data_IF_605026868290
#
_entry.id   IF_605026868290
#
_cell.length_a   1.000
_cell.length_b   1.000
_cell.length_c   1.000
_cell.angle_alpha   90.00
_cell.angle_beta   90.00
_cell.angle_gamma   90.00
#
_symmetry.space_group_name_H-M   'P 1'
#
loop_
_entity.id
_entity.type
_entity.pdbx_description
1 polymer ?
#
# COMPACT_ATOMS: atom_id res chain seq x y z
N UNK A 1 33.35 16.75 -4.01
CA UNK A 1 33.30 16.12 -6.00
C UNK A 1 33.25 14.94 -5.75
N UNK A 2 32.42 14.32 -6.74
CA UNK A 2 32.39 12.82 -6.68
C UNK A 2 32.81 11.95 -8.26
N UNK A 3 34.54 12.03 -7.57
CA UNK A 3 35.09 11.19 -8.92
C UNK A 3 34.65 10.60 -9.93
N UNK A 4 34.94 10.71 -11.41
CA UNK A 4 34.43 9.69 -12.27
C UNK A 4 34.56 8.54 -12.17
N UNK A 5 36.02 8.47 -11.55
CA UNK A 5 36.01 6.97 -11.41
C UNK A 5 35.23 6.19 -10.42
N UNK A 6 34.72 7.29 -9.10
CA UNK A 6 33.79 6.51 -8.21
C UNK A 6 32.16 6.54 -8.66
N UNK A 7 32.01 7.09 -9.41
CA UNK A 7 30.69 7.14 -10.08
C UNK A 7 31.23 5.37 -11.18
N UNK A 8 31.88 5.36 -11.77
CA UNK A 8 32.08 4.27 -12.48
C UNK A 8 31.70 2.57 -11.90
N UNK A 9 32.90 2.68 -10.67
CA UNK A 9 33.35 1.38 -10.02
C UNK A 9 31.23 1.28 -8.76
N UNK A 10 31.14 2.79 -8.79
CA UNK A 10 29.34 2.69 -8.52
C UNK A 10 28.49 1.87 -8.91
N UNK A 11 28.69 2.44 -10.22
CA UNK A 11 27.85 1.94 -11.31
C UNK A 11 28.09 0.26 -12.01
N UNK A 12 29.22 -0.27 -11.79
CA UNK A 12 30.02 -1.61 -12.19
C UNK A 12 29.09 -2.16 -10.82
N UNK A 13 30.13 -1.88 -9.62
CA UNK A 13 29.20 -2.84 -7.97
C UNK A 13 28.04 -2.33 -7.95
N UNK A 14 26.75 -1.96 -8.71
CA UNK A 14 25.61 -1.81 -9.19
C UNK A 14 25.13 -2.79 -9.99
N UNK A 15 25.85 -2.60 -11.38
CA UNK A 15 25.73 -4.05 -12.07
C UNK A 15 26.42 -5.26 -11.95
N UNK A 16 26.76 -5.48 -10.65
CA UNK A 16 27.93 -6.45 -10.50
C UNK A 16 26.94 -6.83 -9.28
N UNK A 17 25.71 -6.11 -8.55
CA UNK A 17 24.77 -6.30 -7.53
C UNK A 17 23.71 -7.28 -7.98
N UNK A 18 23.20 -6.89 -9.38
CA UNK A 18 22.40 -7.10 -10.45
C UNK A 18 22.46 -8.08 -11.13
N UNK A 19 23.87 -8.54 -11.29
CA UNK A 19 23.93 -10.47 -11.75
C UNK A 19 23.94 -11.19 -10.66
N UNK A 20 22.97 -11.04 -9.60
CA UNK A 20 23.27 -12.30 -8.35
C UNK A 20 21.60 -12.25 -7.71
N UNK A 21 20.57 -12.44 -8.60
CA UNK A 21 19.28 -11.89 -8.36
C UNK A 21 18.47 -12.67 -9.12
N UNK A 22 17.49 -13.24 -8.37
CA UNK A 22 16.23 -14.23 -8.94
C UNK A 22 15.20 -13.44 -9.46
N UNK A 23 14.42 -13.32 -10.04
CA UNK A 23 12.83 -12.75 -10.18
C UNK A 23 12.13 -14.13 -9.82
N UNK A 24 11.14 -13.09 -8.82
CA UNK A 24 9.82 -14.51 -8.28
C UNK A 24 8.71 -13.51 -8.48
N UNK A 25 7.60 -14.04 -9.38
CA UNK A 25 6.58 -13.81 -10.28
C UNK A 25 5.33 -14.95 -9.19
N UNK A 26 4.13 -14.02 -9.01
CA UNK A 26 3.06 -14.30 -8.56
C UNK A 26 1.72 -14.39 -9.50
N UNK A 27 1.27 -15.42 -10.08
CA UNK A 27 -0.02 -15.65 -10.66
C UNK A 27 -0.64 -15.81 -10.08
N UNK A 28 -2.19 -15.64 -10.52
CA UNK A 28 -3.56 -16.11 -10.11
C UNK A 28 -3.72 -16.94 -11.18
N UNK A 29 -4.28 -18.02 -10.74
CA UNK A 29 -4.75 -18.97 -11.81
C UNK A 29 -6.53 -18.60 -11.57
N UNK A 30 -6.36 -18.30 -13.14
CA UNK A 30 -7.94 -17.83 -13.62
C UNK A 30 -8.94 -19.28 -14.56
N UNK A 31 -8.08 -19.77 -14.48
CA UNK A 31 -8.53 -21.09 -15.28
C UNK A 31 -7.55 -22.57 -14.77
N UNK A 32 -8.08 -23.64 -14.49
CA UNK A 32 -7.34 -24.66 -14.25
C UNK A 32 -7.04 -25.26 -15.83
N UNK A 33 -6.06 -26.53 -16.43
CA UNK A 33 -5.90 -26.98 -17.45
C UNK A 33 -6.66 -28.16 -17.41
N UNK A 34 -7.25 -28.58 -18.37
CA UNK A 34 -7.12 -30.11 -19.17
C UNK A 34 -6.53 -30.54 -19.63
N UNK A 35 -5.77 -31.74 -19.21
CA UNK A 35 -4.48 -32.72 -19.81
C UNK A 35 -5.15 -32.89 -21.07
N UNK A 36 -4.34 -32.76 -22.60
CA UNK A 36 -4.32 -32.72 -23.70
C UNK A 36 -5.66 -32.32 -24.37
N UNK A 37 -6.50 -31.02 -23.68
CA UNK A 37 -7.93 -30.33 -24.00
C UNK A 37 -7.28 -29.10 -24.12
N UNK A 38 -6.88 -28.21 -23.37
CA UNK A 38 -7.06 -27.15 -22.80
C UNK A 38 -5.42 -26.72 -21.43
N UNK A 39 -4.20 -25.78 -22.23
CA UNK A 39 -3.72 -24.90 -21.10
C UNK A 39 -4.45 -24.34 -19.92
N UNK A 40 -3.74 -24.20 -18.78
CA UNK A 40 -3.90 -23.21 -17.66
C UNK A 40 -4.11 -21.97 -18.21
N UNK A 41 -4.77 -21.18 -17.60
CA UNK A 41 -4.70 -19.44 -17.52
C UNK A 41 -4.23 -19.14 -16.13
N UNK A 42 -3.07 -17.95 -16.66
CA UNK A 42 -2.81 -17.31 -15.29
C UNK A 42 -2.49 -15.71 -15.47
N UNK A 43 -2.71 -14.96 -15.02
CA UNK A 43 -2.46 -13.27 -14.53
C UNK A 43 -1.86 -13.59 -14.13
N UNK A 44 -0.62 -12.43 -13.85
CA UNK A 44 0.16 -11.76 -13.73
C UNK A 44 0.10 -10.59 -12.59
N UNK A 45 0.11 -10.89 -11.14
CA UNK A 45 -0.31 -10.48 -9.97
C UNK A 45 1.08 -9.47 -9.64
N UNK A 46 1.99 -10.00 -9.22
CA UNK A 46 3.19 -8.96 -9.06
C UNK A 46 4.62 -9.99 -9.10
N UNK A 47 5.50 -9.18 -9.54
CA UNK A 47 7.08 -9.40 -9.66
C UNK A 47 8.27 -8.78 -8.86
N UNK A 48 8.85 -9.53 -8.45
CA UNK A 48 9.90 -9.15 -7.21
C UNK A 48 10.95 -9.87 -7.19
N UNK A 49 12.06 -9.07 -7.47
CA UNK A 49 13.51 -9.45 -7.41
C UNK A 49 14.55 -9.62 -6.62
N UNK A 50 14.81 -10.77 -5.97
CA UNK A 50 15.54 -11.65 -4.71
C UNK A 50 17.09 -11.35 -5.05
N UNK A 51 17.71 -11.11 -4.15
CA UNK A 51 19.05 -11.16 -3.80
C UNK A 51 19.26 -12.94 -3.97
N UNK A 52 20.53 -13.79 -4.65
CA UNK A 52 20.65 -15.14 -4.37
C UNK A 52 21.47 -15.16 -3.03
N UNK A 53 22.13 -14.38 -2.69
CA UNK A 53 23.02 -14.59 -0.81
C UNK A 53 22.08 -14.13 0.14
N UNK A 54 20.99 -13.76 -0.15
CA UNK A 54 20.22 -13.05 0.76
C UNK A 54 19.22 -14.39 1.29
N UNK A 55 18.76 -14.37 2.77
CA UNK A 55 17.95 -15.27 3.36
C UNK A 55 16.30 -14.68 3.28
N UNK A 56 16.45 -13.03 2.71
CA UNK A 56 14.99 -12.57 2.81
C UNK A 56 13.88 -12.92 2.41
N UNK A 57 12.96 -13.04 3.14
CA UNK A 57 11.25 -13.17 2.83
C UNK A 57 11.18 -12.11 1.95
N UNK A 58 10.22 -12.88 0.81
CA UNK A 58 9.72 -12.04 -0.68
C UNK A 58 8.27 -11.95 0.05
N UNK A 59 7.95 -10.17 -0.02
CA UNK A 59 6.54 -10.28 -0.12
C UNK A 59 5.96 -10.40 -1.44
N UNK A 60 5.01 -10.40 -1.74
CA UNK A 60 4.08 -10.67 -3.02
C UNK A 60 2.94 -9.97 -2.86
N UNK A 61 2.52 -8.79 -3.09
CA UNK A 61 0.76 -8.64 -3.89
C UNK A 61 0.01 -9.34 -4.56
N UNK A 62 -0.87 -10.35 -3.76
CA UNK A 62 -2.10 -10.97 -4.53
C UNK A 62 -3.15 -10.77 -4.09
N UNK A 63 -3.49 -8.77 -3.97
CA UNK A 63 -4.75 -9.04 -3.24
C UNK A 63 -5.79 -8.98 -3.88
N UNK A 64 -5.50 -8.40 -5.71
CA UNK A 64 -6.78 -8.87 -6.64
C UNK A 64 -7.15 -10.30 -6.71
N UNK A 65 -6.07 -11.26 -6.34
CA UNK A 65 -6.84 -12.88 -6.34
C UNK A 65 -7.12 -12.98 -5.26
N UNK A 66 -7.35 -12.47 -4.10
CA UNK A 66 -8.09 -12.22 -2.84
C UNK A 66 -9.28 -11.99 -3.05
N UNK A 67 -9.14 -10.76 -3.81
CA UNK A 67 -10.51 -10.06 -3.76
C UNK A 67 -11.46 -11.06 -5.10
N UNK A 68 -11.09 -11.23 -5.82
CA UNK A 68 -11.67 -12.76 -6.59
C UNK A 68 -12.05 -13.88 -6.65
N UNK A 69 -11.51 -14.06 -5.26
CA UNK A 69 -11.95 -15.73 -4.40
C UNK A 69 -13.10 -15.11 -3.05
N UNK A 70 -12.52 -13.90 -2.85
CA UNK A 70 -13.78 -13.53 -2.03
C UNK A 70 -15.13 -13.73 -2.26
N UNK A 71 -15.38 -12.52 -3.81
CA UNK A 71 -16.18 -12.46 -5.03
C UNK A 71 -17.12 -13.62 -5.18
N UNK A 72 -16.01 -14.96 -5.74
CA UNK A 72 -16.40 -15.92 -6.12
C UNK A 72 -15.74 -17.05 -5.27
N UNK A 73 -16.14 -17.74 -4.34
CA UNK A 73 -15.12 -18.82 -3.92
C UNK A 73 -15.13 -19.88 -4.66
N UNK A 74 -16.26 -20.40 -5.49
CA UNK A 74 -15.75 -21.42 -6.31
C UNK A 74 -14.82 -21.32 -7.25
N UNK A 75 -14.45 -20.37 -7.66
CA UNK A 75 -13.42 -19.80 -8.85
C UNK A 75 -11.88 -19.17 -8.39
N UNK A 76 -11.75 -19.83 -6.92
CA UNK A 76 -10.33 -20.21 -6.02
C UNK A 76 -9.71 -21.22 -6.67
N UNK A 77 -8.49 -21.42 -7.58
CA UNK A 77 -7.56 -21.98 -8.31
C UNK A 77 -6.41 -22.43 -7.79
N UNK A 78 -6.31 -21.36 -6.91
CA UNK A 78 -4.82 -20.90 -5.99
C UNK A 78 -3.59 -20.19 -7.33
N UNK A 79 -2.79 -20.28 -6.53
CA UNK A 79 -1.39 -19.20 -6.77
C UNK A 79 -0.31 -19.78 -7.74
N UNK A 80 0.16 -19.50 -8.34
CA UNK A 80 1.42 -19.92 -8.97
C UNK A 80 2.61 -19.25 -8.83
N UNK A 81 3.24 -19.86 -8.05
CA UNK A 81 5.08 -18.54 -8.08
C UNK A 81 6.02 -19.80 -8.89
N UNK A 82 6.36 -18.58 -9.58
CA UNK A 82 7.69 -19.23 -10.87
C UNK A 82 8.66 -18.52 -10.16
N UNK A 83 9.73 -18.95 -10.28
CA UNK A 83 11.24 -18.03 -10.09
C UNK A 83 12.07 -18.44 -11.09
N UNK A 84 12.09 -17.31 -11.89
CA UNK A 84 13.09 -17.43 -12.83
C UNK A 84 14.73 -16.58 -12.51
N UNK A 85 15.44 -17.24 -13.33
CA UNK A 85 17.32 -17.07 -13.36
C UNK A 85 17.52 -15.81 -14.45
N UNK A 86 17.98 -15.29 -13.72
CA UNK A 86 18.80 -13.91 -14.66
C UNK A 86 19.13 -14.33 -15.71
N UNK A 87 19.42 -13.93 -16.89
CA UNK A 87 20.24 -14.80 -18.31
C UNK A 87 21.65 -14.78 -17.67
N UNK A 88 22.09 -13.60 -16.63
CA UNK A 88 23.42 -14.09 -17.00
C UNK A 88 23.96 -15.60 -15.84
N UNK A 89 22.90 -15.49 -15.20
CA UNK A 89 23.02 -16.93 -13.87
C UNK A 89 22.84 -18.35 -14.67
N UNK A 90 24.17 -19.11 -14.19
CA UNK A 90 23.47 -20.33 -14.98
C UNK A 90 21.98 -21.16 -13.70
N UNK A 91 20.67 -21.64 -14.40
CA UNK A 91 20.02 -21.94 -13.42
C UNK A 91 20.16 -22.96 -12.40
N UNK A 92 19.49 -22.72 -11.14
CA UNK A 92 19.09 -23.34 -9.79
C UNK A 92 19.27 -25.19 -10.55
N UNK A 93 20.61 -25.86 -9.99
CA UNK A 93 20.38 -26.75 -9.97
C UNK A 93 19.04 -28.02 -10.17
N UNK A 94 17.96 -27.34 -9.14
CA UNK A 94 16.34 -27.84 -9.26
C UNK A 94 15.76 -26.74 -9.88
N UNK A 95 14.96 -27.65 -10.81
CA UNK A 95 13.87 -26.35 -11.89
C UNK A 95 12.81 -26.36 -10.94
N UNK A 96 12.55 -26.86 -9.18
CA UNK A 96 11.43 -26.68 -9.04
C UNK A 96 11.79 -25.55 -7.51
N UNK A 97 11.37 -24.68 -7.11
CA UNK A 97 11.39 -24.57 -5.58
C UNK A 97 10.24 -24.99 -4.93
N UNK A 98 10.95 -26.02 -3.87
CA UNK A 98 10.49 -26.30 -2.64
C UNK A 98 9.32 -25.49 -1.73
N UNK A 99 7.82 -25.44 -1.63
CA UNK A 99 7.01 -24.76 -1.25
C UNK A 99 6.35 -25.53 0.19
N UNK A 100 7.04 -26.87 0.31
CA UNK A 100 6.23 -27.34 1.39
C UNK A 100 6.87 -28.23 2.17
N UNK A 101 6.63 -28.49 3.09
CA UNK A 101 7.51 -29.20 4.41
C UNK A 101 8.47 -30.84 3.88
N UNK A 102 9.47 -30.99 3.72
CA UNK A 102 10.09 -32.16 3.66
C UNK A 102 9.84 -33.08 4.39
N UNK A 103 9.72 -34.96 4.19
CA UNK A 103 9.01 -35.63 5.08
C UNK A 103 9.88 -35.64 6.16
N UNK A 104 11.44 -35.69 5.80
CA UNK A 104 11.35 -35.67 7.33
C UNK A 104 12.51 -34.42 7.91
N UNK A 105 11.75 -33.63 7.27
CA UNK A 105 11.94 -31.74 7.93
C UNK A 105 10.97 -32.05 9.27
N UNK A 106 11.38 -31.92 10.73
CA UNK A 106 10.36 -31.49 11.66
C UNK A 106 9.66 -30.47 11.62
N UNK A 107 8.14 -30.18 12.60
CA UNK A 107 7.27 -29.29 11.89
C UNK A 107 7.65 -27.63 12.65
N UNK A 108 8.39 -28.23 13.81
CA UNK A 108 9.14 -27.11 14.26
C UNK A 108 10.00 -25.70 13.64
N UNK A 109 10.68 -26.39 13.03
CA UNK A 109 11.85 -26.18 11.78
C UNK A 109 11.08 -25.45 10.66
N UNK A 110 9.64 -26.05 10.05
CA UNK A 110 9.35 -25.69 8.57
C UNK A 110 8.36 -25.09 8.95
N UNK A 111 7.90 -24.94 10.27
CA UNK A 111 6.62 -23.22 10.74
C UNK A 111 7.33 -21.85 10.58
N UNK A 112 8.50 -21.65 10.35
CA UNK A 112 9.17 -20.66 10.14
C UNK A 112 9.30 -19.99 8.74
N UNK A 113 9.53 -21.49 7.94
CA UNK A 113 9.52 -21.42 6.45
C UNK A 113 8.55 -21.48 5.84
N UNK A 114 7.36 -21.94 6.10
CA UNK A 114 6.31 -21.86 5.20
C UNK A 114 5.74 -20.47 4.86
N UNK A 115 5.11 -20.20 3.46
CA UNK A 115 4.23 -19.68 2.59
C UNK A 115 3.25 -18.85 3.42
N UNK A 116 3.41 -17.98 4.05
CA UNK A 116 1.95 -17.25 4.55
C UNK A 116 1.09 -16.44 3.73
N UNK A 117 -0.21 -16.45 3.67
CA UNK A 117 -0.92 -15.04 3.57
C UNK A 117 -1.75 -14.35 4.29
N UNK A 118 -1.41 -12.98 4.29
CA UNK A 118 -2.08 -12.23 4.72
C UNK A 118 -3.13 -11.33 4.72
N UNK A 119 -4.34 -11.20 5.04
CA UNK A 119 -5.38 -10.93 4.37
C UNK A 119 -5.77 -10.33 5.39
N UNK A 120 -6.16 -8.64 5.13
CA UNK A 120 -6.77 -7.58 5.85
C UNK A 120 -8.07 -7.27 5.71
N UNK A 121 -9.14 -7.69 6.65
CA UNK A 121 -10.35 -7.31 5.69
C UNK A 121 -11.44 -6.85 6.54
N UNK A 122 -12.45 -5.36 6.41
CA UNK A 122 -12.80 -4.82 7.17
C UNK A 122 -13.89 -6.00 7.98
N UNK A 123 -14.38 -5.97 9.41
CA UNK A 123 -15.17 -6.73 9.47
C UNK A 123 -16.57 -6.19 10.00
N UNK A 124 -17.28 -4.36 9.21
CA UNK A 124 -17.94 -4.58 8.78
C UNK A 124 -19.08 -3.70 10.18
N UNK A 125 -18.28 -3.84 11.27
CA UNK A 125 -18.60 -3.34 12.17
C UNK A 125 -18.78 -1.70 12.55
N UNK A 126 -17.92 -1.21 11.76
CA UNK A 126 -17.57 0.21 11.86
C UNK A 126 -18.54 0.50 10.50
N UNK A 127 -19.75 0.71 10.69
CA UNK A 127 -20.44 1.09 9.46
C UNK A 127 -19.81 2.52 9.30
N UNK A 128 -19.58 3.63 8.78
CA UNK A 128 -19.11 4.92 9.17
C UNK A 128 -20.64 5.10 8.84
N UNK A 129 -20.71 6.12 10.84
CA UNK A 129 -21.86 6.75 10.86
C UNK A 129 -22.03 7.66 10.81
N UNK A 130 -23.29 7.58 9.49
CA UNK A 130 -23.39 8.97 8.16
C UNK A 130 -22.93 10.73 9.39
N UNK A 131 -22.52 11.49 8.40
CA UNK A 131 -22.27 12.56 8.76
C UNK A 131 -23.57 13.33 10.14
N UNK A 132 -24.87 12.92 9.25
CA UNK A 132 -26.33 13.14 10.00
C UNK A 132 -26.69 12.69 11.28
N UNK A 133 -25.65 11.33 11.82
CA UNK A 133 -25.63 10.64 13.02
C UNK A 133 -24.74 11.13 13.95
N UNK A 134 -23.61 11.24 13.65
CA UNK A 134 -23.09 12.03 14.71
C UNK A 134 -23.25 13.21 14.66
N UNK A 135 -23.43 13.95 14.07
CA UNK A 135 -24.13 15.47 14.14
C UNK A 135 -25.33 15.75 15.21
N UNK A 136 -26.70 14.51 14.77
CA UNK A 136 -27.89 14.13 16.10
C UNK A 136 -27.34 13.99 17.12
N UNK A 137 -25.77 12.97 17.06
CA UNK A 137 -25.42 12.76 19.02
C UNK A 137 -25.48 14.24 19.59
N UNK A 138 -24.40 15.72 18.49
CA UNK A 138 -23.75 16.43 19.35
C UNK A 138 -25.26 17.83 19.70
N UNK A 139 -26.34 17.38 19.39
CA UNK A 139 -27.59 18.31 18.97
C UNK A 139 -28.17 17.93 20.31
N UNK A 140 -28.30 16.75 20.95
CA UNK A 140 -28.77 16.32 22.12
C UNK A 140 -27.83 16.60 23.47
N UNK A 141 -27.18 17.00 23.12
CA UNK A 141 -26.20 17.35 24.45
C UNK A 141 -26.71 19.52 24.68
N UNK A 142 -27.32 20.16 23.49
CA UNK A 142 -27.56 21.34 23.91
C UNK A 142 -29.03 21.23 23.76
N UNK A 143 -29.88 20.90 23.89
CA UNK A 143 -31.06 21.31 24.38
C UNK A 143 -31.56 21.85 25.82
N UNK A 144 -30.28 22.19 26.79
CA UNK A 144 -30.68 23.33 27.72
C UNK A 144 -29.91 24.51 27.30
N UNK A 145 -30.53 25.22 27.10
CA UNK A 145 -29.59 27.04 27.01
C UNK A 145 -30.25 27.66 26.07
N UNK A 146 -31.59 28.61 26.31
CA UNK A 146 -32.48 29.54 25.70
C UNK A 146 -31.43 30.45 24.79
N UNK A 147 -31.69 31.13 24.03
CA UNK A 147 -31.14 32.44 23.61
C UNK A 147 -30.24 33.00 23.31
N UNK A 148 -29.47 33.05 22.04
CA UNK A 148 -28.68 34.04 21.96
C UNK A 148 -28.27 34.22 20.45
N UNK A 149 -29.17 34.99 19.23
CA UNK A 149 -28.55 35.59 18.21
C UNK A 149 -27.47 36.08 18.45
N UNK A 150 -26.28 35.96 18.21
CA UNK A 150 -24.68 36.70 18.10
C UNK A 150 -24.17 36.14 16.88
N UNK A 151 -23.62 37.35 15.87
CA UNK A 151 -22.55 37.30 14.78
C UNK A 151 -21.93 36.10 14.77
N UNK A 152 -22.22 35.58 13.29
CA UNK A 152 -21.56 34.54 12.48
C UNK A 152 -19.92 35.02 12.58
N UNK A 153 -19.09 35.17 13.41
CA UNK A 153 -17.59 34.60 13.53
C UNK A 153 -17.60 33.90 12.69
N UNK A 154 -16.33 33.72 11.90
CA UNK A 154 -16.23 32.61 11.11
C UNK A 154 -15.35 31.67 11.84
N UNK A 155 -16.16 30.99 12.73
CA UNK A 155 -16.36 29.25 13.14
C UNK A 155 -14.93 28.57 12.98
N UNK A 156 -13.93 29.19 14.13
CA UNK A 156 -12.79 28.13 14.39
C UNK A 156 -13.06 27.10 15.09
N UNK A 157 -14.31 26.85 15.24
CA UNK A 157 -15.17 25.28 15.54
C UNK A 157 -15.27 24.49 14.65
N UNK A 158 -14.99 24.79 13.25
CA UNK A 158 -15.25 23.67 12.55
C UNK A 158 -14.18 23.00 12.52
N UNK A 159 -14.79 21.38 12.08
CA UNK A 159 -13.56 19.95 12.05
C UNK A 159 -12.55 20.61 10.54
N UNK A 160 -11.33 20.36 11.07
CA UNK A 160 -9.95 20.26 10.27
C UNK A 160 -10.57 19.48 8.97
N UNK A 161 -9.93 20.54 7.76
CA UNK A 161 -10.59 20.38 6.07
C UNK A 161 -9.39 21.47 5.58
N UNK A 162 -8.94 21.03 4.65
CA UNK A 162 -8.13 21.63 3.52
C UNK A 162 -9.04 22.91 3.19
N UNK A 163 -8.07 24.01 3.16
CA UNK A 163 -8.80 25.17 2.63
C UNK A 163 -7.91 25.44 1.11
N UNK A 164 -8.57 26.34 0.44
CA UNK A 164 -8.08 27.02 -0.69
C UNK A 164 -6.91 28.48 -0.36
N UNK A 165 -5.55 28.02 -0.95
CA UNK A 165 -5.01 29.25 -0.96
C UNK A 165 -4.42 29.46 -2.21
N UNK A 166 -4.66 30.23 -2.69
CA UNK A 166 -3.65 30.39 -4.13
C UNK A 166 -2.55 31.37 -3.64
N UNK A 167 -1.14 31.08 -4.23
CA UNK A 167 -0.07 31.63 -4.00
C UNK A 167 0.22 32.52 -5.51
N UNK A 168 0.02 33.80 -5.42
CA UNK A 168 0.72 35.17 -6.69
C UNK A 168 2.13 34.89 -5.92
N UNK A 169 3.31 34.44 -7.34
CA UNK A 169 4.46 34.95 -6.54
C UNK A 169 4.74 36.60 -6.78
N UNK A 170 3.83 37.49 -7.72
CA UNK A 170 4.07 38.66 -7.56
C UNK A 170 3.50 39.32 -6.61
N UNK A 171 2.56 38.69 -5.71
CA UNK A 171 2.04 38.93 -3.96
C UNK A 171 2.95 39.08 -3.49
N UNK A 172 3.96 37.87 -3.34
CA UNK A 172 5.25 37.39 -2.61
C UNK A 172 6.05 38.26 -2.62
N UNK A 173 6.69 39.28 -3.71
CA UNK A 173 7.62 39.39 -4.53
C UNK A 173 8.85 38.81 -5.03
N UNK A 174 8.65 37.45 -5.61
CA UNK A 174 9.08 36.26 -6.19
C UNK A 174 9.27 36.26 -7.98
N UNK A 175 8.39 37.44 -8.17
CA UNK A 175 8.35 37.66 -9.93
C UNK A 175 9.35 37.47 -10.77
N UNK A 176 10.48 38.33 -9.89
CA UNK A 176 11.89 38.21 -10.51
C UNK A 176 12.74 37.45 -10.93
N UNK A 177 12.45 36.11 -9.90
CA UNK A 177 13.15 35.28 -10.00
C UNK A 177 12.47 33.46 -10.54
N UNK A 178 11.32 33.74 -10.21
CA UNK A 178 10.20 32.89 -10.43
C UNK A 178 9.97 33.12 -12.09
N UNK A 179 10.29 32.71 -12.91
CA UNK A 179 9.26 32.82 -14.44
C UNK A 179 7.98 32.23 -14.39
N UNK A 180 7.96 30.90 -14.03
CA UNK A 180 7.03 30.26 -14.73
C UNK A 180 6.75 29.28 -13.37
N UNK A 181 5.40 28.79 -13.11
CA UNK A 181 4.25 29.61 -13.33
C UNK A 181 4.06 30.66 -12.32
N UNK A 182 2.67 32.06 -12.77
CA UNK A 182 3.21 32.57 -12.56
C UNK A 182 2.26 32.66 -10.76
N UNK A 183 2.17 31.72 -9.95
CA UNK A 183 1.65 31.07 -8.88
C UNK A 183 0.65 29.71 -9.09
N UNK A 184 0.48 29.45 -7.86
CA UNK A 184 -0.16 27.90 -7.27
C UNK A 184 -0.97 27.79 -6.58
N UNK A 185 -1.90 26.73 -6.56
CA UNK A 185 -2.57 26.21 -5.75
C UNK A 185 -1.91 25.41 -4.61
N UNK A 186 -1.56 26.49 -3.04
CA UNK A 186 -0.71 25.81 -2.03
C UNK A 186 -1.58 24.85 -1.06
N UNK A 187 -2.98 25.36 -1.10
CA UNK A 187 -4.10 25.33 0.45
C UNK A 187 -3.17 25.55 1.54
N UNK A 188 -4.23 25.28 2.74
CA UNK A 188 -4.18 24.88 3.97
C UNK A 188 -5.15 24.03 4.81
N UNK A 189 -4.53 23.71 5.51
CA UNK A 189 -5.18 22.40 6.60
C UNK A 189 -5.82 23.64 8.21
N UNK A 190 -6.59 23.77 8.59
CA UNK A 190 -7.21 24.59 9.24
C UNK A 190 -9.15 23.86 10.09
N UNK A 191 -8.78 24.03 11.27
CA UNK A 191 -9.69 23.46 12.09
C UNK A 191 -9.33 22.94 12.93
N UNK A 192 -10.61 22.17 13.94
CA UNK A 192 -10.48 21.15 14.66
C UNK A 192 -10.61 19.85 14.63
N UNK A 193 -9.63 18.94 15.23
CA UNK A 193 -9.66 17.27 15.52
C UNK A 193 -10.12 16.92 16.59
N UNK A 194 -11.78 16.69 16.78
CA UNK A 194 -12.10 15.86 17.63
C UNK A 194 -11.84 14.74 17.46
N UNK A 195 -11.69 13.85 18.54
CA UNK A 195 -11.28 12.26 18.98
C UNK A 195 -13.00 11.81 19.63
N UNK A 196 -12.91 10.65 19.04
CA UNK A 196 -12.53 10.59 17.78
C UNK A 196 -12.01 10.75 16.64
N UNK A 197 -11.14 11.06 15.61
CA UNK A 197 -11.16 11.38 14.07
C UNK A 197 -12.37 10.67 13.34
N UNK A 198 -13.09 11.17 13.05
CA UNK A 198 -14.16 10.62 12.03
C UNK A 198 -13.34 9.14 11.27
N UNK A 199 -13.90 8.76 10.28
CA UNK A 199 -14.01 7.48 9.89
C UNK A 199 -13.05 8.14 8.23
N UNK A 200 -13.64 9.29 7.88
CA UNK A 200 -14.08 9.61 6.29
C UNK A 200 -12.30 10.47 6.76
N UNK A 201 -11.81 10.81 7.01
CA UNK A 201 -10.15 11.58 7.34
C UNK A 201 -9.09 10.41 6.92
N UNK A 202 -9.59 9.35 6.69
CA UNK A 202 -8.66 8.04 5.94
C UNK A 202 -7.21 8.48 7.35
N UNK A 203 -7.32 8.59 8.31
CA UNK A 203 -6.33 8.88 9.37
C UNK A 203 -5.81 7.32 9.29
N UNK A 204 -4.00 7.31 8.24
CA UNK A 204 -3.45 6.39 8.36
C UNK A 204 -2.86 6.20 10.32
N UNK A 205 -3.22 4.30 10.67
CA UNK A 205 -2.57 3.93 11.96
C UNK A 205 -1.50 5.08 12.52
N UNK A 206 -0.28 5.46 11.66
CA UNK A 206 0.39 5.80 12.40
C UNK A 206 0.79 7.16 12.94
N UNK A 207 0.04 7.46 13.38
CA UNK A 207 -0.27 8.76 15.08
C UNK A 207 -1.48 8.21 15.58
N UNK A 208 -1.80 6.95 16.32
CA UNK A 208 -2.77 6.95 17.53
C UNK A 208 -1.90 7.77 18.72
N UNK A 209 -2.38 8.65 18.56
CA UNK A 209 -2.08 9.36 20.17
C UNK A 209 -3.02 8.57 21.07
N UNK A 210 -1.89 7.88 22.52
CA UNK A 210 -2.52 6.96 23.32
C UNK A 210 -2.22 8.31 24.08
N UNK A 211 -3.45 8.53 24.85
CA UNK A 211 -3.68 9.42 25.96
C UNK A 211 -4.08 8.63 27.54
#
# INVERSE_FOLDING_TARGET
>A
QLTRDAISEAMLNERLANRDTYQVLAYDITRVGVRGKRSPSYLLLDNKSAHLNGTDTVHLDVRRAVERWLATPRKNHGLLIEVRTGPTLKPAPHHHVRLRRSVDEPHESWQHKQPVLYAYTADGKHKTRSIRDAAASSTRSKRAGHHRRAHRRKNSDEICRRHSLYVDFADVGWSDWIVAPPGYDAFYCQGKCPFPLAEHMNSTNHAVVQT
#
